data_IF_243167812987
#
_entry.id   IF_243167812987
#
_cell.length_a   1.000
_cell.length_b   1.000
_cell.length_c   1.000
_cell.angle_alpha   90.00
_cell.angle_beta   90.00
_cell.angle_gamma   90.00
#
_symmetry.space_group_name_H-M   'P 1'
#
loop_
_entity.id
_entity.type
_entity.pdbx_description
1 polymer ?
#
# COMPACT_ATOMS: atom_id res chain seq x y z
N UNK A 1 -0.02 14.00 -4.90
CA UNK A 1 -1.33 12.98 -3.82
C UNK A 1 -0.26 12.41 -2.86
N UNK A 2 -0.29 11.55 -2.05
CA UNK A 2 -0.03 10.83 -1.34
C UNK A 2 -0.51 9.73 -1.54
N UNK A 3 0.02 8.03 -2.26
CA UNK A 3 -1.05 7.03 -2.25
C UNK A 3 -0.16 6.08 -1.48
N UNK A 4 -0.97 5.14 -0.86
CA UNK A 4 -0.62 3.62 -0.20
C UNK A 4 -0.76 2.64 -0.90
N UNK A 5 -0.28 2.40 -1.26
CA UNK A 5 -0.44 0.53 -2.56
C UNK A 5 0.09 -0.68 -1.38
N UNK A 6 -1.21 -1.37 -0.89
CA UNK A 6 -0.63 -2.47 -0.78
C UNK A 6 -0.87 -3.56 -1.24
N UNK A 7 0.43 -4.53 -1.12
CA UNK A 7 0.91 -5.32 -2.12
C UNK A 7 1.55 -5.45 -3.02
N UNK A 8 2.76 -5.84 -3.18
CA UNK A 8 3.99 -5.45 -4.44
C UNK A 8 3.67 -7.06 -5.45
N UNK A 9 2.20 -7.41 -5.54
CA UNK A 9 2.30 -8.09 -6.86
C UNK A 9 2.15 -7.31 -7.96
N UNK A 10 2.08 -7.97 -9.39
CA UNK A 10 2.19 -7.73 -10.26
C UNK A 10 1.12 -6.27 -10.66
N UNK A 11 -0.11 -6.51 -10.20
CA UNK A 11 -0.86 -5.04 -10.01
C UNK A 11 -0.53 -4.33 -9.61
N UNK A 12 0.09 -4.04 -8.10
CA UNK A 12 0.55 -3.39 -7.09
C UNK A 12 1.98 -2.31 -7.27
N UNK A 13 2.51 -3.39 -7.72
CA UNK A 13 4.08 -2.76 -8.27
C UNK A 13 4.03 -2.38 -9.45
N UNK A 14 3.44 -2.67 -10.35
CA UNK A 14 2.62 -1.44 -11.99
C UNK A 14 2.29 -0.33 -11.51
N UNK A 15 1.33 -0.41 -10.78
CA UNK A 15 0.47 0.44 -9.91
C UNK A 15 1.88 1.70 -9.13
N UNK A 16 2.32 1.18 -8.40
CA UNK A 16 3.51 2.13 -7.77
C UNK A 16 4.30 2.86 -8.69
N UNK A 17 4.85 2.37 -9.83
CA UNK A 17 5.38 2.63 -10.34
C UNK A 17 4.97 3.48 -11.76
N UNK A 18 3.62 3.51 -12.03
CA UNK A 18 2.86 4.23 -12.84
C UNK A 18 2.78 5.45 -11.76
N UNK A 19 2.36 5.49 -10.92
CA UNK A 19 2.11 6.79 -9.70
C UNK A 19 3.41 7.46 -9.61
N UNK A 20 4.57 6.90 -9.45
CA UNK A 20 6.00 7.79 -9.47
C UNK A 20 6.19 8.17 -10.41
N UNK A 21 6.10 7.68 -11.53
CA UNK A 21 6.51 8.56 -13.09
C UNK A 21 5.43 9.86 -13.31
N UNK A 22 4.39 9.39 -12.29
CA UNK A 22 3.35 10.55 -12.59
C UNK A 22 3.87 11.66 -11.39
N UNK A 23 4.87 11.69 -10.81
CA UNK A 23 4.96 12.79 -9.70
C UNK A 23 4.18 12.82 -8.21
N UNK A 24 3.52 11.29 -7.98
CA UNK A 24 2.89 11.32 -7.03
C UNK A 24 4.03 10.73 -5.94
N UNK A 25 3.63 10.82 -4.79
CA UNK A 25 3.92 10.16 -3.53
C UNK A 25 3.91 8.87 -3.60
N UNK A 26 4.31 8.18 -3.15
CA UNK A 26 3.63 6.65 -3.20
C UNK A 26 4.69 5.57 -1.67
N UNK A 27 4.20 4.97 -1.23
CA UNK A 27 4.53 4.00 -0.38
C UNK A 27 3.67 2.78 -0.74
N UNK A 28 4.47 1.53 -1.36
CA UNK A 28 3.98 0.36 -1.45
C UNK A 28 4.61 -0.63 0.15
N UNK A 29 3.28 -1.53 -0.03
CA UNK A 29 3.63 -2.08 1.50
C UNK A 29 3.97 -3.64 0.98
N UNK A 30 4.51 -4.72 1.43
CA UNK A 30 4.56 -5.80 0.98
C UNK A 30 5.11 -6.56 2.33
N UNK A 31 4.22 -7.46 2.54
CA UNK A 31 4.23 -8.45 3.47
C UNK A 31 5.54 -9.71 3.29
N UNK A 32 5.47 -10.38 1.95
CA UNK A 32 6.07 -10.98 1.65
C UNK A 32 7.64 -10.82 1.50
N UNK A 33 8.59 -11.24 2.49
CA UNK A 33 9.99 -10.83 2.36
C UNK A 33 10.70 -10.94 1.35
N UNK A 34 10.68 -12.19 0.48
CA UNK A 34 11.48 -12.33 -0.76
C UNK A 34 11.03 -11.29 -1.63
N UNK A 35 9.69 -10.91 -1.69
CA UNK A 35 9.01 -9.96 -2.80
C UNK A 35 9.51 -8.45 -2.77
N UNK A 36 9.58 -8.15 -1.55
CA UNK A 36 9.80 -7.07 -0.83
C UNK A 36 11.35 -6.77 -1.53
N UNK A 37 12.70 -7.45 -1.21
CA UNK A 37 13.81 -7.72 -1.29
C UNK A 37 13.98 -7.25 -2.74
N UNK A 38 12.98 -8.11 -4.08
CA UNK A 38 12.77 -7.67 -5.27
C UNK A 38 12.42 -6.64 -5.73
N UNK A 39 11.54 -6.17 -5.14
CA UNK A 39 10.94 -4.62 -5.60
C UNK A 39 11.77 -3.88 -4.98
N UNK A 40 12.33 -3.87 -3.88
CA UNK A 40 13.32 -2.84 -3.08
C UNK A 40 14.23 -2.26 -4.09
N UNK A 41 14.55 -3.37 -5.33
CA UNK A 41 15.94 -3.06 -5.85
C UNK A 41 15.16 -1.67 -6.66
N UNK A 42 14.15 -1.75 -6.71
CA UNK A 42 13.68 -0.96 -8.18
C UNK A 42 13.17 0.10 -7.33
N UNK A 43 12.58 0.10 -6.44
CA UNK A 43 11.76 1.07 -5.81
C UNK A 43 12.10 1.71 -4.41
N UNK A 44 13.32 1.48 -3.68
CA UNK A 44 14.24 1.49 -3.27
C UNK A 44 13.46 2.19 -1.74
N UNK A 45 13.45 3.07 -1.21
CA UNK A 45 12.64 3.47 -0.31
C UNK A 45 11.00 3.39 -0.13
N UNK A 46 10.27 3.95 -1.41
CA UNK A 46 9.20 3.53 -1.69
C UNK A 46 8.43 2.70 -1.53
N UNK A 47 9.33 1.21 -1.33
CA UNK A 47 8.55 0.02 -0.36
C UNK A 47 9.52 -0.09 0.92
N UNK A 48 7.84 -0.64 1.54
CA UNK A 48 8.14 -0.76 3.33
C UNK A 48 7.78 -2.59 3.43
N UNK A 49 8.78 -3.04 4.18
CA UNK A 49 8.11 -4.55 4.56
C UNK A 49 7.02 -4.49 5.62
N UNK A 50 6.24 -5.17 5.32
CA UNK A 50 5.27 -5.32 6.60
C UNK A 50 3.90 -5.66 6.06
N UNK A 51 3.20 -6.22 7.38
CA UNK A 51 2.08 -6.68 7.21
C UNK A 51 0.99 -5.50 7.35
N UNK A 52 -0.03 -5.26 6.58
CA UNK A 52 -0.61 -3.89 6.26
C UNK A 52 -1.88 -4.14 7.66
N UNK A 53 -2.24 -5.41 7.46
CA UNK A 53 -2.97 -5.96 8.78
C UNK A 53 -3.27 -5.25 10.13
N UNK A 54 -1.94 -4.81 10.12
CA UNK A 54 -1.65 -4.64 11.13
C UNK A 54 -1.50 -2.84 11.56
N UNK A 55 -2.16 -2.40 12.68
CA UNK A 55 -2.02 -0.83 12.82
C UNK A 55 -0.68 -0.13 12.67
N UNK A 56 0.40 -0.59 13.74
CA UNK A 56 1.80 -0.11 13.28
C UNK A 56 2.28 0.32 11.99
N UNK A 57 1.83 -1.15 11.22
CA UNK A 57 2.49 -0.33 9.86
C UNK A 57 1.81 0.38 9.27
N UNK A 58 0.51 0.41 9.31
CA UNK A 58 0.11 1.40 8.19
C UNK A 58 0.16 2.62 8.42
N UNK A 59 0.71 3.19 10.19
CA UNK A 59 0.85 4.20 10.72
C UNK A 59 2.28 4.98 10.65
N UNK A 60 3.21 3.96 10.61
CA UNK A 60 4.45 3.91 10.16
C UNK A 60 4.13 4.15 8.27
N UNK A 61 3.23 3.64 7.49
CA UNK A 61 3.39 4.53 5.95
C UNK A 61 2.98 5.52 5.70
N UNK A 62 2.42 6.01 6.79
CA UNK A 62 1.88 7.68 6.98
C UNK A 62 0.26 7.67 6.65
N UNK A 63 -0.62 6.58 7.52
CA UNK A 63 -1.95 6.34 6.65
C UNK A 63 -2.77 7.69 7.25
N UNK A 64 -2.36 8.36 8.04
CA UNK A 64 -3.23 9.72 8.80
C UNK A 64 -3.13 10.64 7.79
N UNK A 65 -2.19 10.61 6.70
CA UNK A 65 -1.92 11.52 5.69
C UNK A 65 -2.11 11.46 4.33
N UNK A 66 -2.63 9.99 4.11
CA UNK A 66 -2.69 8.97 2.65
C UNK A 66 -4.07 10.05 1.88
N UNK A 67 -4.33 10.28 1.13
CA UNK A 67 -5.23 10.88 -0.09
C UNK A 67 -6.10 9.73 -0.57
N UNK A 68 -5.66 8.56 -0.87
CA UNK A 68 -5.41 7.04 -1.24
C UNK A 68 -4.81 6.17 -1.09
N UNK A 69 -5.61 4.57 -0.45
CA UNK A 69 -5.16 3.67 -0.08
C UNK A 69 -5.58 2.77 -1.12
N UNK A 70 -5.17 1.88 -1.60
CA UNK A 70 -5.35 0.74 -2.58
C UNK A 70 -5.12 -0.54 -2.58
N UNK A 71 -5.75 -1.27 -1.81
CA UNK A 71 -5.15 -2.42 -1.17
C UNK A 71 -5.17 -3.55 -2.38
N UNK A 72 -4.33 -4.38 -3.17
CA UNK A 72 -4.19 -5.48 -3.88
C UNK A 72 -3.55 -6.18 -3.89
N UNK A 73 -3.36 -7.01 -2.78
CA UNK A 73 -2.97 -8.16 -2.21
C UNK A 73 -3.61 -9.46 -2.56
N UNK A 74 -2.98 -10.63 -2.75
CA UNK A 74 -3.52 -12.14 -2.89
C UNK A 74 -4.85 -11.97 -2.50
N UNK A 75 -5.26 -11.92 -1.15
CA UNK A 75 -6.52 -11.78 -0.13
C UNK A 75 -7.30 -10.84 -0.15
N UNK A 76 -8.15 -11.12 -0.43
CA UNK A 76 -9.37 -10.60 -0.36
C UNK A 76 -10.11 -10.13 0.85
N UNK A 77 -10.01 -10.98 1.67
CA UNK A 77 -9.99 -10.67 3.19
C UNK A 77 -9.65 -9.56 3.61
N UNK A 78 -7.87 -9.58 3.28
CA UNK A 78 -7.19 -8.97 4.24
C UNK A 78 -7.16 -7.35 3.34
N UNK A 79 -7.15 -7.57 1.54
CA UNK A 79 -7.96 -6.13 0.94
C UNK A 79 -8.82 -5.43 1.50
N UNK A 80 -9.92 -6.11 2.07
CA UNK A 80 -11.35 -5.52 2.67
C UNK A 80 -11.15 -5.21 4.05
N UNK A 81 -10.14 -5.93 5.00
CA UNK A 81 -9.75 -5.36 6.40
C UNK A 81 -8.95 -4.01 6.56
N UNK A 82 -7.89 -4.01 5.64
CA UNK A 82 -7.46 -3.03 5.26
C UNK A 82 -8.00 -1.22 4.86
N UNK A 83 -8.72 -1.66 4.16
CA UNK A 83 -9.62 -0.42 3.48
C UNK A 83 -10.82 0.06 4.87
N UNK A 84 -11.13 -1.16 5.23
CA UNK A 84 -12.18 -1.04 6.24
C UNK A 84 -11.38 0.08 7.61
N UNK A 85 -10.54 -0.40 7.83
CA UNK A 85 -9.44 0.52 9.14
C UNK A 85 -9.11 1.69 8.74
N UNK A 86 -8.29 2.00 7.21
CA UNK A 86 -8.43 3.27 6.56
C UNK A 86 -9.27 4.04 6.69
N UNK A 87 -10.49 3.84 6.15
CA UNK A 87 -11.75 4.61 6.43
C UNK A 87 -12.35 4.71 7.81
N UNK A 88 -12.44 3.94 8.79
CA UNK A 88 -13.10 4.23 9.79
C UNK A 88 -12.24 4.58 10.79
N UNK A 89 -10.92 4.17 10.92
CA UNK A 89 -10.30 4.30 11.89
C UNK A 89 -9.14 6.14 11.31
N UNK A 90 -9.15 5.61 9.85
CA UNK A 90 -8.08 7.30 9.43
C UNK A 90 -8.64 8.30 8.86
N UNK A 91 -10.33 8.03 8.76
CA UNK A 91 -11.03 8.50 7.80
C UNK A 91 -10.68 8.81 6.59
N UNK A 92 -9.72 7.91 5.82
CA UNK A 92 -9.81 8.37 4.37
C UNK A 92 -10.52 8.28 3.49
N UNK A 93 -10.69 9.01 2.46
CA UNK A 93 -11.66 9.70 1.89
C UNK A 93 -11.62 8.70 0.49
N UNK A 94 -10.56 8.05 0.03
CA UNK A 94 -10.62 7.65 -0.78
C UNK A 94 -9.91 6.27 -1.08
N UNK A 95 -10.86 5.05 -1.07
CA UNK A 95 -10.41 3.62 -0.84
C UNK A 95 -11.15 2.91 -2.10
N UNK A 96 -10.01 2.23 -2.52
CA UNK A 96 -9.59 1.04 -3.43
C UNK A 96 -9.49 -0.23 -3.02
N UNK A 97 -10.50 -1.44 -3.06
CA UNK A 97 -10.24 -2.73 -2.72
C UNK A 97 -9.93 -3.73 -4.08
N UNK A 98 -9.15 -4.26 -4.11
CA UNK A 98 -9.36 -4.95 -5.28
C UNK A 98 -10.19 -6.51 -4.82
N UNK A 99 -11.12 -6.92 -5.68
CA UNK A 99 -11.74 -8.31 -4.78
C UNK A 99 -11.43 -9.88 -5.52
#
# INVERSE_FOLDING_TARGET
MYVIVVGAGKVGWNLARELLAKDHEVTLIESERRRYLIVEQELEHAVQYGDATELWVLERAGIQRADLVIAVTGDDEDNMLICQVAKEKYLCQRIVARV
#
